data_IF_361031065707
#
_entry.id   IF_361031065707
#
_cell.length_a   1.000
_cell.length_b   1.000
_cell.length_c   1.000
_cell.angle_alpha   90.00
_cell.angle_beta   90.00
_cell.angle_gamma   90.00
#
_symmetry.space_group_name_H-M   'P 1'
#
loop_
_entity.id
_entity.type
_entity.pdbx_description
1 polymer ?
#
# COMPACT_ATOMS: atom_id res chain seq x y z
N UNK A 1 1.31 -19.88 3.50
CA UNK A 1 -0.20 -19.59 3.26
C UNK A 1 -0.78 -18.21 3.36
N UNK A 2 -0.15 -17.24 3.63
CA UNK A 2 -0.18 -15.55 3.50
C UNK A 2 0.09 -15.44 1.67
N UNK A 3 1.21 -15.95 1.95
CA UNK A 3 2.11 -15.72 0.69
C UNK A 3 1.16 -16.70 -0.94
N UNK A 4 1.02 -17.81 -0.44
CA UNK A 4 0.27 -18.47 -1.16
C UNK A 4 -1.14 -17.97 -1.67
N UNK A 5 -1.41 -17.57 -0.49
CA UNK A 5 -2.82 -16.84 -1.06
C UNK A 5 -2.84 -15.63 -1.52
N UNK A 6 -2.08 -14.66 -1.26
CA UNK A 6 -1.83 -13.56 -2.13
C UNK A 6 -1.37 -13.62 -3.21
N UNK A 7 -0.45 -14.94 -3.78
CA UNK A 7 -0.35 -15.69 -4.88
C UNK A 7 -1.41 -15.63 -5.98
N UNK A 8 -2.15 -16.50 -5.28
CA UNK A 8 -3.34 -16.86 -5.84
C UNK A 8 -4.42 -15.50 -6.92
N UNK A 9 -4.22 -15.10 -5.55
CA UNK A 9 -5.24 -13.63 -5.63
C UNK A 9 -4.44 -12.91 -6.89
N UNK A 10 -3.06 -12.72 -7.10
CA UNK A 10 -1.99 -11.94 -7.86
C UNK A 10 -2.25 -12.95 -9.44
N UNK A 11 -2.51 -14.02 -9.24
CA UNK A 11 -2.73 -15.60 -10.07
C UNK A 11 -3.97 -15.01 -11.29
N UNK A 12 -5.11 -15.00 -10.42
CA UNK A 12 -6.23 -14.85 -11.06
C UNK A 12 -6.16 -13.30 -11.61
N UNK A 13 -5.86 -12.19 -10.84
CA UNK A 13 -6.11 -10.42 -11.42
C UNK A 13 -5.19 -10.67 -12.48
N UNK A 14 -4.00 -10.86 -12.82
CA UNK A 14 -3.42 -11.57 -13.57
C UNK A 14 -3.67 -12.01 -15.16
N UNK A 15 -4.24 -12.78 -15.03
CA UNK A 15 -5.26 -13.53 -15.97
C UNK A 15 -5.96 -12.15 -16.52
N UNK A 16 -7.24 -11.68 -15.77
CA UNK A 16 -7.82 -10.35 -16.08
C UNK A 16 -7.16 -9.39 -17.08
N UNK A 17 -6.11 -8.95 -16.84
CA UNK A 17 -4.77 -8.21 -17.42
C UNK A 17 -3.94 -9.02 -18.44
N UNK A 18 -4.61 -9.84 -19.23
CA UNK A 18 -3.74 -10.27 -20.46
C UNK A 18 -2.16 -11.22 -19.81
N UNK A 19 -2.48 -11.57 -18.70
CA UNK A 19 -1.25 -12.21 -18.11
C UNK A 19 0.20 -11.03 -18.35
N UNK A 20 -0.19 -10.00 -17.69
CA UNK A 20 1.00 -8.56 -17.62
C UNK A 20 1.52 -9.25 -15.88
N UNK A 21 2.86 -9.23 -16.21
CA UNK A 21 3.69 -9.50 -14.78
C UNK A 21 2.87 -8.16 -13.62
N UNK A 22 2.96 -8.68 -12.70
CA UNK A 22 2.92 -7.45 -12.19
C UNK A 22 3.66 -6.98 -11.19
N UNK A 23 3.49 -5.37 -11.09
CA UNK A 23 4.78 -4.75 -10.30
C UNK A 23 4.65 -5.42 -8.58
N UNK A 24 6.11 -5.77 -8.06
CA UNK A 24 6.25 -6.26 -6.99
C UNK A 24 7.19 -5.36 -6.17
N UNK A 25 6.66 -4.54 -4.73
CA UNK A 25 7.70 -3.60 -4.22
C UNK A 25 7.32 -4.43 -2.81
N UNK A 26 8.40 -4.01 -2.28
CA UNK A 26 8.01 -4.21 -0.07
C UNK A 26 8.46 -3.32 0.18
N UNK A 27 7.98 -2.97 1.77
CA UNK A 27 8.17 -1.56 2.26
C UNK A 27 9.82 -1.15 2.70
N UNK A 28 11.01 -2.32 2.24
CA UNK A 28 12.17 -1.94 2.37
C UNK A 28 12.77 -0.89 1.38
N UNK A 29 11.64 -1.13 0.08
CA UNK A 29 12.36 -0.52 -1.43
C UNK A 29 11.75 0.94 -1.16
N UNK A 30 11.07 1.16 -0.91
CA UNK A 30 10.95 2.77 -0.20
C UNK A 30 11.95 3.51 1.05
N UNK A 31 12.64 2.77 1.37
CA UNK A 31 13.75 3.18 2.17
C UNK A 31 15.12 3.61 1.14
N UNK A 32 15.26 4.05 -0.08
CA UNK A 32 15.86 4.61 -0.65
C UNK A 32 15.59 6.00 -0.43
N UNK A 33 16.97 6.78 -0.67
CA UNK A 33 17.34 8.17 -0.16
C UNK A 33 16.62 9.14 -1.23
N UNK A 34 16.42 8.49 -2.58
CA UNK A 34 15.99 9.32 -3.67
C UNK A 34 14.38 9.20 -2.89
N UNK A 35 13.57 8.37 -3.14
CA UNK A 35 12.50 8.08 -2.90
C UNK A 35 12.03 8.93 -1.39
N UNK A 36 12.68 8.86 -0.24
CA UNK A 36 12.09 9.26 0.74
C UNK A 36 12.49 10.79 1.17
N UNK A 37 13.32 11.47 0.00
CA UNK A 37 13.69 12.87 -0.50
C UNK A 37 12.81 13.43 -0.78
N UNK A 38 12.56 12.15 -2.26
CA UNK A 38 11.06 12.95 -3.18
C UNK A 38 10.21 12.00 -3.83
N UNK A 39 9.61 11.66 -3.37
CA UNK A 39 8.88 10.39 -3.64
C UNK A 39 8.14 10.65 -4.68
N UNK A 40 7.81 12.04 -5.61
CA UNK A 40 7.94 12.27 -6.69
C UNK A 40 8.65 11.53 -8.04
N UNK A 41 10.20 11.35 -7.48
CA UNK A 41 10.55 9.88 -8.57
C UNK A 41 10.44 9.05 -8.53
N UNK A 42 9.62 8.26 -7.49
CA UNK A 42 9.26 6.96 -7.64
C UNK A 42 8.11 7.25 -8.19
N UNK A 43 7.15 8.11 -8.05
CA UNK A 43 5.79 8.37 -9.19
C UNK A 43 6.48 8.04 -10.51
N UNK A 44 7.14 8.99 -10.89
CA UNK A 44 7.71 9.33 -12.37
C UNK A 44 8.38 7.94 -12.60
N UNK A 45 8.82 6.79 -12.08
CA UNK A 45 9.45 5.61 -12.35
C UNK A 45 8.82 4.43 -12.17
N UNK A 46 7.48 4.70 -11.33
CA UNK A 46 6.13 3.71 -11.38
C UNK A 46 5.07 3.82 -12.55
N UNK A 47 5.13 5.09 -13.49
CA UNK A 47 3.56 5.84 -13.79
C UNK A 47 3.88 4.58 -15.22
N UNK A 48 4.84 4.66 -16.26
CA UNK A 48 5.17 3.75 -17.28
C UNK A 48 4.86 2.47 -17.10
N UNK A 49 5.86 1.83 -15.69
CA UNK A 49 5.20 0.55 -15.64
C UNK A 49 3.88 0.23 -14.99
N UNK A 50 3.42 0.81 -14.98
CA UNK A 50 2.03 0.97 -13.72
C UNK A 50 1.00 1.05 -15.41
N UNK A 51 1.27 2.06 -15.80
CA UNK A 51 0.37 2.12 -17.10
C UNK A 51 0.37 0.43 -17.96
N UNK A 52 1.61 -0.08 -18.41
CA UNK A 52 1.82 -1.31 -18.94
C UNK A 52 1.10 -2.90 -17.90
N UNK A 53 1.50 -2.51 -16.64
CA UNK A 53 1.26 -3.86 -15.88
C UNK A 53 -0.12 -3.75 -15.33
N UNK A 54 -0.51 -2.86 -14.85
CA UNK A 54 -1.73 -2.49 -14.42
C UNK A 54 -2.10 -3.21 -12.82
N UNK A 55 -0.77 -3.64 -12.44
CA UNK A 55 -1.40 -4.33 -11.00
C UNK A 55 0.10 -4.26 -10.29
N UNK A 56 -0.17 -3.48 -9.08
CA UNK A 56 1.03 -3.26 -8.21
C UNK A 56 0.46 -4.07 -7.32
N UNK A 57 1.45 -4.68 -6.50
CA UNK A 57 1.90 -5.23 -5.45
C UNK A 57 2.62 -4.85 -4.19
N UNK A 58 2.21 -4.29 -3.50
CA UNK A 58 3.45 -3.43 -2.30
C UNK A 58 2.98 -4.66 -0.89
N UNK A 59 3.86 -5.22 -0.59
CA UNK A 59 4.05 -5.78 0.66
C UNK A 59 4.84 -4.68 1.70
N UNK A 60 4.28 -5.29 2.97
CA UNK A 60 5.05 -4.79 4.29
C UNK A 60 5.19 -3.45 4.43
N UNK A 61 3.56 -2.65 4.12
CA UNK A 61 3.40 -1.33 3.99
C UNK A 61 3.42 -1.08 5.64
N UNK A 62 3.79 -1.64 6.48
CA UNK A 62 4.62 -1.62 8.12
C UNK A 62 5.89 -0.78 8.07
N UNK A 63 6.64 -1.21 6.95
CA UNK A 63 8.22 -0.94 6.75
C UNK A 63 7.99 0.25 5.83
N UNK A 64 7.44 0.94 5.20
CA UNK A 64 7.16 2.22 4.30
C UNK A 64 7.36 3.16 5.18
N UNK A 65 8.63 4.51 5.08
CA UNK A 65 8.67 5.26 5.57
C UNK A 65 7.34 6.94 5.59
N UNK A 66 6.28 7.32 6.54
CA UNK A 66 5.57 8.16 6.43
C UNK A 66 5.87 8.87 4.51
N UNK A 67 7.20 9.88 5.02
CA UNK A 67 7.53 10.65 3.56
C UNK A 67 7.19 9.88 2.19
N UNK A 68 7.47 8.68 2.79
CA UNK A 68 7.53 7.62 0.99
C UNK A 68 5.97 7.35 1.02
N UNK A 69 5.39 6.67 1.78
CA UNK A 69 4.00 6.33 1.89
C UNK A 69 2.62 7.42 1.34
N UNK A 70 3.29 8.85 1.31
CA UNK A 70 2.39 9.85 0.60
C UNK A 70 2.48 9.66 -0.98
N UNK A 71 3.23 9.18 -1.75
CA UNK A 71 2.79 8.34 -3.24
C UNK A 71 1.75 7.79 -3.23
N UNK A 72 1.24 7.06 -1.86
CA UNK A 72 0.04 6.30 -2.51
C UNK A 72 -1.08 7.23 -2.37
N UNK A 73 -0.97 8.63 -1.81
CA UNK A 73 -1.66 9.29 -2.10
C UNK A 73 -2.05 9.35 -3.68
N UNK A 74 -1.46 10.09 -4.39
CA UNK A 74 -1.26 9.68 -6.08
C UNK A 74 -1.48 8.27 -6.53
N UNK A 75 -1.16 7.58 -6.24
CA UNK A 75 -1.22 5.89 -6.99
C UNK A 75 -2.60 5.47 -6.83
N UNK A 76 -3.59 5.70 -5.47
CA UNK A 76 -4.74 5.17 -5.40
C UNK A 76 -5.82 6.89 -5.21
N UNK A 77 -5.27 7.74 -5.64
CA UNK A 77 -6.73 8.28 -5.95
C UNK A 77 -7.78 7.68 -5.96
N UNK A 78 -9.10 7.90 -5.72
CA UNK A 78 -10.18 7.26 -6.73
C UNK A 78 -11.02 8.41 -7.63
N UNK A 79 -10.75 9.22 -7.49
CA UNK A 79 -11.14 10.36 -8.49
C UNK A 79 -9.33 10.40 -9.89
N UNK A 80 -8.38 11.05 -9.18
CA UNK A 80 -7.10 10.87 -10.31
C UNK A 80 -5.93 9.93 -9.83
N UNK A 81 -6.43 8.71 -10.06
CA UNK A 81 -5.31 7.93 -9.79
C UNK A 81 -3.89 8.13 -10.78
N UNK A 82 -2.74 7.87 -10.22
CA UNK A 82 -1.55 7.86 -11.08
C UNK A 82 -2.00 7.02 -12.35
N UNK A 83 -2.53 6.07 -12.51
CA UNK A 83 -2.93 5.33 -13.53
C UNK A 83 -4.02 4.45 -13.60
N UNK A 84 -4.98 4.85 -14.49
CA UNK A 84 -6.36 4.60 -14.76
C UNK A 84 -6.81 3.15 -14.83
N UNK A 85 -7.61 2.53 -14.15
CA UNK A 85 -8.09 0.84 -14.52
C UNK A 85 -6.61 -0.18 -14.05
N UNK A 86 -6.31 0.14 -12.82
CA UNK A 86 -5.10 -0.40 -12.33
C UNK A 86 -5.56 -1.12 -11.17
N UNK A 87 -5.02 -2.03 -10.44
CA UNK A 87 -5.19 -3.00 -9.38
C UNK A 87 -4.12 -2.72 -8.57
N UNK A 88 -4.25 -2.32 -7.01
CA UNK A 88 -3.42 -2.08 -6.11
C UNK A 88 -3.24 -2.29 -4.27
N UNK A 89 -2.63 -3.82 -4.69
CA UNK A 89 -2.30 -4.65 -3.64
C UNK A 89 -1.76 -4.69 -2.53
N UNK A 90 -2.11 -4.24 -1.10
CA UNK A 90 -1.15 -3.55 -0.23
C UNK A 90 -1.15 -4.47 0.97
N UNK A 91 -0.63 -5.11 1.69
CA UNK A 91 -0.07 -5.76 2.82
C UNK A 91 0.30 -5.27 4.15
N UNK A 92 -0.27 -5.55 5.13
CA UNK A 92 0.10 -5.19 6.15
C UNK A 92 0.03 -5.99 7.36
N UNK A 93 1.49 -6.37 7.88
CA UNK A 93 1.44 -7.47 8.90
C UNK A 93 1.06 -7.08 10.18
N UNK A 94 -0.07 -7.59 11.01
CA UNK A 94 -0.06 -7.02 12.48
C UNK A 94 0.46 -7.61 13.48
N UNK A 95 1.48 -8.83 13.12
CA UNK A 95 2.33 -9.55 13.76
C UNK A 95 3.47 -8.41 14.54
N UNK A 96 3.72 -7.28 12.97
CA UNK A 96 4.62 -6.75 13.56
C UNK A 96 4.20 -5.41 14.31
N UNK A 97 3.07 -4.85 13.84
CA UNK A 97 2.52 -4.00 14.30
C UNK A 97 1.85 -3.75 15.99
N UNK A 98 1.61 -5.09 16.10
CA UNK A 98 1.15 -5.97 17.54
C UNK A 98 1.98 -5.41 18.63
N UNK A 99 2.98 -4.89 18.65
CA UNK A 99 4.02 -4.21 19.68
C UNK A 99 3.77 -2.39 20.33
N UNK A 100 2.23 -2.12 19.34
CA UNK A 100 1.50 -1.15 19.57
C UNK A 100 0.05 -1.17 20.15
N UNK A 101 -0.33 -2.63 20.33
CA UNK A 101 -1.76 -2.67 20.81
C UNK A 101 -1.95 -4.16 21.01
N UNK A 102 -3.49 -4.18 21.79
CA UNK A 102 -4.14 -5.65 21.63
C UNK A 102 -4.67 -5.81 20.99
N UNK A 103 -5.45 -7.13 20.61
CA UNK A 103 -6.46 -7.13 19.32
C UNK A 103 -7.86 -7.01 20.32
N UNK A 104 -8.81 -6.22 19.45
CA UNK A 104 -9.93 -5.84 19.45
C UNK A 104 -10.61 -6.66 18.92
N UNK A 105 -11.81 -6.59 19.39
CA UNK A 105 -12.81 -6.80 18.69
C UNK A 105 -13.32 -6.03 17.19
N UNK A 106 -12.36 -5.30 16.73
CA UNK A 106 -12.65 -4.22 16.04
C UNK A 106 -12.63 -5.11 14.33
N UNK A 107 -13.33 -4.67 13.67
CA UNK A 107 -13.43 -4.43 11.96
C UNK A 107 -11.73 -4.34 11.46
N UNK A 108 -11.16 -5.20 10.45
CA UNK A 108 -10.13 -5.57 10.10
C UNK A 108 -10.02 -3.67 9.49
N UNK A 109 -10.72 -2.95 8.63
CA UNK A 109 -10.49 -1.94 8.47
C UNK A 109 -10.23 -0.59 9.47
N UNK A 110 -10.69 -0.76 10.55
CA UNK A 110 -10.60 -0.24 12.18
C UNK A 110 -8.92 -0.58 12.71
N UNK A 111 -9.05 -1.60 12.45
CA UNK A 111 -7.45 -2.09 12.91
C UNK A 111 -6.27 -1.38 12.00
N UNK A 112 -6.46 -1.55 10.90
CA UNK A 112 -5.33 -1.20 9.52
C UNK A 112 -5.14 0.04 9.81
N UNK A 113 -6.09 0.83 10.26
CA UNK A 113 -6.39 2.86 10.14
C UNK A 113 -5.93 2.74 11.50
N UNK A 114 -5.80 2.66 12.76
CA UNK A 114 -5.30 2.32 13.83
C UNK A 114 -3.45 2.25 13.89
N UNK A 115 -3.35 1.16 13.20
CA UNK A 115 -1.64 1.12 13.15
C UNK A 115 -0.98 1.63 12.07
N UNK A 116 -1.92 1.97 11.02
CA UNK A 116 -1.25 2.97 9.96
C UNK A 116 -1.21 4.67 10.26
N UNK A 117 -1.94 5.13 11.36
CA UNK A 117 -1.97 6.28 11.99
C UNK A 117 -1.13 6.21 13.23
N UNK A 118 -1.02 5.12 13.92
CA UNK A 118 0.48 5.05 14.83
C UNK A 118 1.57 5.04 14.30
N UNK A 119 2.08 4.25 13.26
CA UNK A 119 3.04 4.90 12.44
C UNK A 119 3.40 5.98 11.59
N UNK A 120 2.84 6.84 11.35
CA UNK A 120 2.95 8.08 11.07
C UNK A 120 2.14 9.35 11.17
N UNK A 121 1.58 9.31 12.20
CA UNK A 121 1.19 10.81 13.78
C UNK A 121 2.27 12.04 13.76
N UNK A 122 3.84 10.68 13.78
CA UNK A 122 4.57 11.86 13.99
C UNK A 122 5.14 12.53 13.23
N UNK A 123 4.92 12.28 11.95
CA UNK A 123 6.08 12.29 10.55
C UNK A 123 4.97 13.03 9.73
N UNK A 124 3.46 12.91 9.89
CA UNK A 124 2.76 13.44 8.61
C UNK A 124 1.73 14.70 9.21
N UNK A 125 1.37 16.11 8.56
CA UNK A 125 0.60 16.24 9.34
C UNK A 125 -1.11 15.55 9.04
N UNK A 126 -2.27 15.72 10.13
CA UNK A 126 -2.74 15.03 10.22
C UNK A 126 -3.68 15.21 9.25
N UNK A 127 -4.00 16.60 8.34
CA UNK A 127 -4.76 16.39 7.34
C UNK A 127 -4.36 15.76 6.20
N UNK A 128 -3.16 15.20 5.97
CA UNK A 128 -2.43 14.73 5.03
C UNK A 128 -2.59 12.94 5.53
N UNK A 129 -2.42 13.01 6.61
CA UNK A 129 -2.28 11.35 7.11
C UNK A 129 -3.96 10.92 7.07
N UNK A 130 -4.88 11.44 7.33
CA UNK A 130 -6.20 11.18 7.49
C UNK A 130 -6.98 10.68 5.99
N UNK A 131 -6.07 11.65 4.94
CA UNK A 131 -6.62 11.72 3.69
C UNK A 131 -5.67 10.34 2.99
N UNK A 132 -4.79 10.20 3.28
CA UNK A 132 -3.77 9.07 3.05
C UNK A 132 -4.61 7.78 3.38
N UNK A 133 -4.39 7.44 4.87
CA UNK A 133 -5.37 6.43 5.03
C UNK A 133 -6.43 6.12 4.77
N UNK A 134 -7.74 7.15 4.23
CA UNK A 134 -8.86 6.62 3.74
C UNK A 134 -8.37 5.94 2.45
N UNK A 135 -7.49 6.57 1.57
CA UNK A 135 -7.17 5.71 0.47
C UNK A 135 -6.84 4.31 0.50
N UNK A 136 -6.18 3.85 1.67
CA UNK A 136 -5.76 3.04 1.71
C UNK A 136 -6.40 2.28 2.74
N UNK A 137 -7.18 1.91 2.76
CA UNK A 137 -8.42 1.61 4.21
C UNK A 137 -9.68 1.42 3.38
N UNK A 138 -9.96 1.69 2.25
CA UNK A 138 -11.26 1.63 1.39
C UNK A 138 -11.46 0.61 1.10
N UNK A 139 -10.84 -1.14 0.99
CA UNK A 139 -10.62 -2.42 1.40
C UNK A 139 -10.52 -3.15 2.02
N UNK A 140 -10.74 -3.45 3.02
CA UNK A 140 -9.82 -4.17 3.93
C UNK A 140 -9.94 -5.52 4.08
N UNK A 141 -8.85 -6.73 4.28
CA UNK A 141 -9.54 -8.13 4.31
C UNK A 141 -8.65 -8.70 5.44
N UNK A 142 -9.23 -9.01 6.16
CA UNK A 142 -8.16 -9.97 7.55
C UNK A 142 -7.83 -11.11 6.90
N UNK A 143 -6.78 -11.39 6.61
CA UNK A 143 -6.47 -12.77 6.59
C UNK A 143 -6.10 -13.67 8.20
N UNK A 144 -6.52 -15.10 7.75
CA UNK A 144 -6.07 -15.92 9.60
C UNK A 144 -5.56 -16.92 8.95
#
# INVERSE_FOLDING_TARGET
MLDDFISNVITITTSCFGGTKPIQLVGGHFKRSDIQKDYGVFLAQQKEDLQQQRIMVVRNLEDIPAQAAQAFHTICDTQEPLVDNAVIYLTLDMSRVRNVYELTEESAMSEAERSLRALWKNSLPPEVLESLITRLTENVYRIV
#
